data_IF_194068920682
#
_entry.id   IF_194068920682
#
_cell.length_a   1.000
_cell.length_b   1.000
_cell.length_c   1.000
_cell.angle_alpha   90.00
_cell.angle_beta   90.00
_cell.angle_gamma   90.00
#
_symmetry.space_group_name_H-M   'P 1'
#
loop_
_entity.id
_entity.type
_entity.pdbx_description
1 polymer ?
#
# COMPACT_ATOMS: atom_id res chain seq x y z
N UNK A 1 -35.82 12.28 0.89
CA UNK A 1 -35.05 10.98 1.37
C UNK A 1 -33.53 11.23 1.00
N UNK A 2 -32.88 11.81 2.22
CA UNK A 2 -31.56 11.78 1.82
C UNK A 2 -30.81 10.51 1.06
N UNK A 3 -30.65 10.45 -0.19
CA UNK A 3 -29.65 9.15 -1.20
C UNK A 3 -28.57 9.43 -0.53
N UNK A 4 -28.30 8.91 0.73
CA UNK A 4 -27.00 8.33 1.32
C UNK A 4 -26.07 7.83 0.80
N UNK A 5 -24.76 8.07 -0.05
CA UNK A 5 -24.45 6.95 -0.43
C UNK A 5 -23.46 6.09 0.24
N UNK A 6 -23.86 4.94 0.41
CA UNK A 6 -23.64 3.45 1.49
C UNK A 6 -21.83 3.46 0.98
N UNK A 7 -20.95 3.52 1.85
CA UNK A 7 -19.36 3.07 1.68
C UNK A 7 -19.44 2.35 0.85
N UNK A 8 -19.82 0.80 1.65
CA UNK A 8 -20.11 -0.46 1.26
C UNK A 8 -20.84 -0.98 -0.35
N UNK A 9 -21.40 0.51 -0.98
CA UNK A 9 -21.61 -0.10 -2.41
C UNK A 9 -20.67 1.23 -3.55
N UNK A 10 -19.62 1.33 -2.56
CA UNK A 10 -18.43 2.03 -3.64
C UNK A 10 -17.36 1.00 -4.04
N UNK A 11 -17.00 0.97 -5.14
CA UNK A 11 -15.78 0.06 -5.62
C UNK A 11 -14.67 1.51 -5.79
N UNK A 12 -13.79 1.96 -5.41
CA UNK A 12 -12.72 3.04 -5.58
C UNK A 12 -11.61 2.17 -6.55
N UNK A 13 -11.18 3.03 -7.81
CA UNK A 13 -10.03 3.07 -8.82
C UNK A 13 -9.71 4.17 -8.58
N UNK A 14 -8.07 3.79 -8.85
CA UNK A 14 -7.18 4.41 -9.16
C UNK A 14 -6.48 4.65 -10.71
N UNK A 15 -6.51 5.53 -11.62
CA UNK A 15 -5.65 5.20 -12.50
C UNK A 15 -4.85 6.72 -13.46
N UNK A 16 -3.90 6.65 -13.40
CA UNK A 16 -3.15 7.95 -14.10
C UNK A 16 -3.43 9.08 -13.34
N UNK A 17 -3.39 9.57 -11.94
CA UNK A 17 -3.53 10.19 -11.12
C UNK A 17 -5.11 11.00 -10.81
N UNK A 18 -5.61 9.82 -11.11
CA UNK A 18 -6.74 9.83 -10.82
C UNK A 18 -7.81 8.99 -10.39
N UNK A 19 -8.70 9.53 -8.83
CA UNK A 19 -9.29 8.57 -8.41
C UNK A 19 -10.73 8.55 -8.73
N UNK A 20 -11.32 7.31 -8.74
CA UNK A 20 -12.90 7.09 -8.96
C UNK A 20 -13.59 6.55 -7.83
N UNK A 21 -14.89 7.00 -7.49
CA UNK A 21 -15.83 5.92 -6.97
C UNK A 21 -16.92 5.81 -8.03
N UNK A 22 -16.89 4.26 -8.12
CA UNK A 22 -18.03 3.79 -9.22
C UNK A 22 -19.26 2.63 -8.08
N UNK A 23 -20.40 3.25 -8.28
CA UNK A 23 -21.34 2.03 -7.97
C UNK A 23 -20.90 1.00 -8.26
N UNK A 24 -21.37 0.32 -7.69
CA UNK A 24 -21.17 -1.72 -7.38
C UNK A 24 -22.46 -2.16 -8.19
N UNK A 25 -23.27 -1.06 -8.26
CA UNK A 25 -24.53 -1.95 -8.26
C UNK A 25 -24.84 -1.68 -9.84
N UNK A 26 -24.30 -1.05 -10.53
CA UNK A 26 -24.54 0.10 -11.81
C UNK A 26 -23.90 0.54 -12.38
N UNK A 27 -22.31 0.11 -12.15
CA UNK A 27 -21.13 0.89 -12.77
C UNK A 27 -21.08 2.22 -13.03
N UNK A 28 -22.24 3.18 -12.27
CA UNK A 28 -21.82 4.45 -12.23
C UNK A 28 -20.95 5.34 -11.81
N UNK A 29 -20.75 6.19 -12.28
CA UNK A 29 -19.66 6.93 -11.56
C UNK A 29 -20.03 7.72 -10.87
N UNK A 30 -19.63 8.07 -9.18
CA UNK A 30 -20.15 8.69 -8.34
C UNK A 30 -19.41 9.89 -8.16
N UNK A 31 -17.96 10.04 -8.13
CA UNK A 31 -17.20 11.30 -8.26
C UNK A 31 -15.46 10.87 -8.69
N UNK A 32 -15.23 11.68 -9.23
CA UNK A 32 -13.40 11.72 -9.65
C UNK A 32 -12.96 12.97 -8.76
N UNK A 33 -11.59 12.55 -8.21
CA UNK A 33 -10.97 13.26 -8.05
C UNK A 33 -10.01 13.37 -8.55
N UNK A 34 -9.21 14.29 -9.08
CA UNK A 34 -7.78 14.45 -9.64
C UNK A 34 -6.64 15.04 -8.55
N UNK A 35 -5.85 13.88 -8.64
CA UNK A 35 -4.60 14.21 -7.62
C UNK A 35 -3.48 15.26 -8.43
N UNK A 36 -3.85 16.59 -8.15
CA UNK A 36 -2.71 17.62 -8.47
C UNK A 36 -1.23 17.55 -7.62
N UNK A 37 -0.20 17.68 -8.47
CA UNK A 37 1.01 17.60 -7.88
C UNK A 37 1.40 16.33 -7.70
N UNK A 38 0.76 15.39 -7.62
CA UNK A 38 1.62 13.77 -7.43
C UNK A 38 1.61 13.30 -9.14
N UNK A 39 1.70 13.79 -9.95
CA UNK A 39 1.88 13.60 -11.39
C UNK A 39 1.30 11.87 -12.13
N UNK A 40 1.70 11.33 -12.69
CA UNK A 40 0.86 10.42 -13.57
C UNK A 40 1.39 9.10 -13.25
N UNK A 41 0.89 8.27 -12.21
CA UNK A 41 1.59 6.94 -11.61
C UNK A 41 0.17 6.07 -11.50
N UNK A 42 0.33 4.85 -11.63
CA UNK A 42 -0.89 3.83 -10.59
C UNK A 42 -0.30 3.81 -8.80
N UNK A 43 -1.79 4.30 -8.42
CA UNK A 43 -1.39 4.68 -6.96
C UNK A 43 -1.45 3.32 -6.36
N UNK A 44 -1.02 3.33 -4.97
CA UNK A 44 -1.44 1.68 -4.02
C UNK A 44 -2.87 2.81 -3.11
N UNK A 45 -3.66 1.82 -3.56
CA UNK A 45 -5.20 2.16 -3.04
C UNK A 45 -5.67 1.32 -2.27
N UNK A 46 -5.43 2.28 -0.78
CA UNK A 46 -6.54 1.58 0.31
C UNK A 46 -7.38 2.01 0.85
N UNK A 47 -8.78 1.02 1.39
CA UNK A 47 -9.94 1.81 1.70
C UNK A 47 -9.97 1.93 2.91
N UNK A 48 -9.98 2.43 4.34
CA UNK A 48 -10.50 2.38 5.60
C UNK A 48 -11.38 3.24 5.95
N UNK A 49 -12.64 2.94 6.57
CA UNK A 49 -14.03 3.66 7.38
C UNK A 49 -14.41 4.78 6.14
N UNK A 50 -13.66 6.02 6.92
CA UNK A 50 -14.71 6.81 5.68
C UNK A 50 -13.75 7.43 4.66
N UNK A 51 -12.49 6.85 4.50
CA UNK A 51 -11.18 7.47 3.58
C UNK A 51 -10.81 6.31 2.99
N UNK A 52 -10.54 6.87 1.52
CA UNK A 52 -9.81 6.34 0.88
C UNK A 52 -8.38 6.79 0.60
N UNK A 53 -7.00 6.14 1.15
CA UNK A 53 -5.78 6.39 1.00
C UNK A 53 -5.59 6.29 -0.48
N UNK A 54 -4.38 7.51 -0.91
CA UNK A 54 -3.84 6.41 -2.10
C UNK A 54 -2.43 7.48 -1.76
N UNK A 55 -1.60 6.04 -2.07
CA UNK A 55 0.17 6.57 -2.03
C UNK A 55 0.55 6.53 -3.42
N UNK A 56 0.91 7.60 -3.99
CA UNK A 56 1.34 8.01 -5.47
C UNK A 56 2.79 8.72 -5.34
N UNK A 57 3.64 8.49 -6.28
CA UNK A 57 4.66 9.27 -6.63
C UNK A 57 5.42 10.09 -5.49
N UNK A 58 5.99 9.70 -4.01
CA UNK A 58 6.32 9.92 -2.83
C UNK A 58 4.91 11.02 -2.18
N UNK A 59 4.09 10.63 -2.55
CA UNK A 59 2.72 11.26 -1.53
C UNK A 59 1.48 10.54 -1.00
N UNK A 60 0.99 10.48 -0.29
CA UNK A 60 -0.04 9.71 0.07
C UNK A 60 -1.30 11.17 0.53
N UNK A 61 -2.10 10.48 0.19
CA UNK A 61 -3.57 11.24 0.12
C UNK A 61 -4.54 11.02 0.57
N UNK A 62 -5.40 11.57 1.58
CA UNK A 62 -6.93 10.33 2.18
C UNK A 62 -7.70 11.55 1.32
N UNK A 63 -8.25 11.12 0.83
CA UNK A 63 -10.05 11.38 0.19
C UNK A 63 -10.93 11.00 1.08
N UNK A 64 -12.06 11.61 1.07
CA UNK A 64 -13.38 11.05 1.26
C UNK A 64 -13.93 10.22 0.55
N UNK A 65 -14.47 9.21 0.93
CA UNK A 65 -14.88 7.81 0.66
C UNK A 65 -15.88 8.40 -0.25
N UNK A 66 -16.94 8.98 0.39
CA UNK A 66 -18.51 9.33 -0.57
C UNK A 66 -18.35 10.91 -1.36
N UNK A 67 -17.49 11.85 -1.36
CA UNK A 67 -17.17 12.66 -2.07
C UNK A 67 -16.37 12.75 -3.08
N UNK A 68 -15.12 11.94 -2.76
CA UNK A 68 -13.63 12.34 -3.33
C UNK A 68 -13.15 13.52 -2.89
N UNK A 69 -13.07 14.27 -1.88
CA UNK A 69 -12.91 15.73 -1.48
C UNK A 69 -11.27 15.20 -0.69
N UNK A 70 -10.49 15.95 -0.72
CA UNK A 70 -9.32 15.49 -0.37
C UNK A 70 -9.36 16.24 1.14
N UNK A 71 -9.12 15.52 2.03
CA UNK A 71 -9.08 15.59 3.71
C UNK A 71 -7.63 15.80 3.87
N UNK A 72 -6.47 15.48 3.46
CA UNK A 72 -5.09 15.23 3.83
C UNK A 72 -3.90 15.04 3.02
N UNK A 73 -3.05 15.43 2.93
CA UNK A 73 -2.22 15.21 1.83
C UNK A 73 -0.91 15.19 2.88
N UNK A 74 0.00 13.83 2.80
CA UNK A 74 1.30 13.90 3.89
C UNK A 74 2.43 13.47 2.12
N UNK A 75 3.61 14.49 2.21
CA UNK A 75 4.51 14.23 1.32
C UNK A 75 5.61 13.36 1.41
N UNK A 76 5.57 12.59 2.14
CA UNK A 76 5.98 11.14 2.47
C UNK A 76 7.72 11.91 2.77
N UNK A 77 8.19 12.86 3.12
CA UNK A 77 9.17 13.23 3.11
C UNK A 77 10.61 12.04 3.87
N UNK A 78 11.42 11.58 2.46
CA UNK A 78 12.81 11.16 2.54
C UNK A 78 12.42 9.71 2.21
N UNK A 79 11.31 9.48 1.46
CA UNK A 79 10.56 7.77 1.25
C UNK A 79 10.82 8.05 -0.05
N UNK A 80 11.38 8.66 -1.10
CA UNK A 80 11.73 8.71 -2.34
C UNK A 80 10.46 9.26 -3.36
N UNK A 81 10.79 9.39 -4.50
CA UNK A 81 9.80 9.13 -5.15
C UNK A 81 9.52 7.76 -6.05
N UNK A 82 8.32 6.79 -5.58
CA UNK A 82 8.63 5.88 -6.21
C UNK A 82 7.36 4.91 -5.87
N UNK A 83 7.34 3.97 -5.85
CA UNK A 83 6.28 2.76 -5.65
C UNK A 83 6.09 2.98 -4.36
N UNK A 84 4.66 2.88 -3.63
CA UNK A 84 4.79 2.51 -2.58
C UNK A 84 3.30 1.65 -2.24
N UNK A 85 3.82 0.92 -0.93
CA UNK A 85 2.98 0.06 -0.31
C UNK A 85 2.20 0.80 0.56
N UNK A 86 0.63 0.64 0.59
CA UNK A 86 -0.22 1.30 1.42
C UNK A 86 -0.98 0.38 2.15
N UNK A 87 -1.34 0.48 3.45
CA UNK A 87 -2.18 -0.35 4.37
C UNK A 87 -2.51 0.42 5.60
N UNK A 88 -4.04 0.32 6.28
CA UNK A 88 -4.31 0.62 7.23
C UNK A 88 -4.52 -0.19 8.46
N UNK A 89 -3.83 0.10 9.66
CA UNK A 89 -4.19 -0.74 10.89
C UNK A 89 -5.29 0.23 11.74
N UNK A 90 -6.16 -0.40 11.78
CA UNK A 90 -7.08 -0.13 12.42
C UNK A 90 -7.17 -0.87 13.73
N UNK A 91 -6.52 0.56 14.97
CA UNK A 91 -6.51 0.10 16.54
C UNK A 91 -7.76 0.28 17.00
N UNK A 92 -7.12 -0.57 18.13
CA UNK A 92 -8.58 -0.85 19.59
C UNK A 92 -8.25 0.32 20.41
N UNK A 93 -7.21 1.13 20.11
CA UNK A 93 -6.51 1.68 21.02
C UNK A 93 -6.76 3.51 21.09
N UNK A 94 -6.73 3.90 22.37
CA UNK A 94 -7.03 5.84 22.09
C UNK A 94 -6.20 6.08 20.86
N UNK A 95 -5.18 5.28 20.53
CA UNK A 95 -4.25 6.75 19.77
C UNK A 95 -4.61 5.99 17.94
N UNK A 96 -6.02 5.64 18.12
CA UNK A 96 -6.70 6.00 16.16
C UNK A 96 -5.80 5.14 15.65
N UNK A 97 -6.11 5.28 14.24
CA UNK A 97 -5.75 4.15 12.98
C UNK A 97 -4.59 4.59 12.58
N UNK A 98 -3.70 3.87 12.14
CA UNK A 98 -2.05 4.10 11.36
C UNK A 98 -2.22 3.37 10.27
N UNK A 99 -2.01 4.28 9.00
CA UNK A 99 -1.57 4.17 7.79
C UNK A 99 -0.19 3.63 7.68
N UNK A 100 -0.07 2.74 7.17
CA UNK A 100 1.49 1.75 7.05
C UNK A 100 1.82 2.35 5.59
N UNK A 101 2.84 3.49 5.34
CA UNK A 101 3.41 3.70 4.19
C UNK A 101 4.57 2.53 3.69
N UNK A 102 5.37 1.99 2.83
CA UNK A 102 6.59 1.23 2.96
C UNK A 102 7.24 1.26 1.43
N UNK A 103 7.91 2.34 1.13
CA UNK A 103 8.72 2.42 -0.02
C UNK A 103 10.50 2.50 -0.59
N UNK A 104 10.98 1.91 -1.00
CA UNK A 104 12.58 1.55 -0.65
C UNK A 104 13.15 1.55 0.39
N UNK A 105 12.92 0.10 0.77
CA UNK A 105 13.35 -0.09 2.48
C UNK A 105 12.92 0.79 3.22
N UNK A 106 11.92 1.72 3.31
CA UNK A 106 11.59 2.13 4.14
C UNK A 106 10.32 2.26 4.57
N UNK A 107 10.09 2.12 6.04
CA UNK A 107 8.38 1.83 6.38
C UNK A 107 8.52 3.33 7.35
N UNK A 108 6.93 4.21 6.97
CA UNK A 108 6.51 5.32 7.89
C UNK A 108 4.97 4.70 8.33
N UNK A 109 4.87 5.23 9.65
CA UNK A 109 3.51 5.34 10.12
C UNK A 109 2.79 6.66 10.46
N UNK A 110 1.58 6.87 9.78
CA UNK A 110 0.88 8.14 9.62
C UNK A 110 -0.12 7.96 10.14
N UNK A 111 -0.58 9.16 10.91
CA UNK A 111 -2.09 9.23 11.84
C UNK A 111 -3.13 9.20 10.82
N UNK A 112 -3.98 8.53 10.76
CA UNK A 112 -5.16 8.24 9.98
C UNK A 112 -5.96 9.64 9.79
N UNK A 113 -6.10 10.47 10.85
CA UNK A 113 -6.77 11.54 10.91
C UNK A 113 -6.16 12.91 10.45
N UNK A 114 -5.19 12.98 10.80
CA UNK A 114 -4.83 14.00 10.45
C UNK A 114 -3.31 13.91 9.28
N UNK A 115 -3.26 12.71 9.01
CA UNK A 115 -1.73 12.75 8.01
C UNK A 115 -0.37 12.96 8.59
N UNK A 116 -0.02 13.24 9.61
CA UNK A 116 1.01 12.94 10.65
C UNK A 116 1.89 12.33 10.55
N UNK A 117 3.21 12.51 9.94
CA UNK A 117 4.10 11.56 10.44
C UNK A 117 4.29 11.02 11.90
N UNK A 118 3.95 9.78 12.50
CA UNK A 118 4.30 9.53 13.48
C UNK A 118 5.59 8.73 13.95
N UNK A 119 6.32 8.47 13.04
CA UNK A 119 7.54 7.85 12.79
C UNK A 119 7.97 7.33 11.61
N UNK A 120 8.99 6.71 11.91
CA UNK A 120 9.76 6.35 10.86
C UNK A 120 10.84 5.05 10.53
N UNK A 121 11.24 3.88 9.96
CA UNK A 121 11.86 3.12 9.85
C UNK A 121 12.48 2.98 8.65
N UNK A 122 14.04 2.70 9.02
CA UNK A 122 14.95 2.39 7.61
C UNK A 122 15.35 0.76 7.60
N UNK A 123 14.21 0.32 7.98
CA UNK A 123 14.61 -1.71 7.50
C UNK A 123 15.49 -1.89 7.14
N UNK A 124 16.66 -1.57 8.09
CA UNK A 124 18.32 -2.22 7.93
C UNK A 124 18.73 -3.02 7.63
N UNK A 125 19.19 -3.21 5.83
CA UNK A 125 19.41 -4.31 5.25
C UNK A 125 18.42 -4.77 4.12
N UNK A 126 17.21 -4.00 3.65
CA UNK A 126 16.23 -4.06 3.67
C UNK A 126 16.17 -3.80 1.78
N UNK A 127 17.44 -3.23 1.64
CA UNK A 127 18.09 -2.49 0.61
C UNK A 127 17.32 -1.48 -0.11
N UNK A 128 16.88 -1.29 -1.72
CA UNK A 128 16.07 -0.27 -2.25
C UNK A 128 14.96 -0.65 -2.99
N UNK A 129 14.18 -2.16 -2.05
CA UNK A 129 13.44 -2.70 -2.57
C UNK A 129 11.93 -2.74 -1.81
N UNK A 130 10.51 -2.10 -2.70
CA UNK A 130 9.10 -1.86 -2.28
C UNK A 130 8.93 -3.05 -1.14
N UNK A 131 8.68 -2.93 -0.11
CA UNK A 131 8.51 -3.46 0.72
C UNK A 131 7.15 -4.17 1.00
N UNK A 132 6.38 -5.48 1.18
CA UNK A 132 5.40 -5.83 1.26
C UNK A 132 5.00 -6.08 2.76
N UNK A 133 3.84 -5.78 3.18
CA UNK A 133 3.37 -5.15 4.58
C UNK A 133 2.04 -6.57 4.70
N UNK A 134 1.87 -7.21 5.91
CA UNK A 134 1.40 -7.46 6.24
C UNK A 134 0.79 -7.45 8.13
N UNK A 135 -0.51 -7.43 8.61
CA UNK A 135 -0.72 -6.97 9.70
C UNK A 135 -1.46 -8.68 10.01
N UNK A 136 -0.80 -8.64 11.57
CA UNK A 136 -1.17 -10.03 12.13
C UNK A 136 -2.74 -9.80 13.32
N UNK A 137 -3.98 -10.42 12.67
CA UNK A 137 -5.38 -10.02 13.50
C UNK A 137 -5.07 -11.01 14.57
N UNK A 138 -3.84 -12.14 14.99
CA UNK A 138 -3.52 -11.86 16.46
C UNK A 138 -2.97 -10.86 17.07
N UNK A 139 -2.16 -10.48 16.44
CA UNK A 139 -1.07 -8.95 17.25
C UNK A 139 -1.42 -8.15 16.39
N UNK A 140 -2.65 -7.27 17.07
CA UNK A 140 -2.89 -5.69 16.49
C UNK A 140 -1.60 -5.24 16.15
N UNK A 141 -0.85 -4.81 17.28
CA UNK A 141 0.26 -4.09 17.92
C UNK A 141 1.28 -3.95 16.89
N UNK A 142 1.60 -5.40 16.03
CA UNK A 142 2.83 -5.15 14.93
C UNK A 142 2.27 -5.40 13.50
N UNK A 143 3.39 -4.96 12.69
CA UNK A 143 3.10 -5.20 11.19
C UNK A 143 4.41 -6.12 10.72
N UNK A 144 4.45 -7.35 10.10
CA UNK A 144 5.20 -8.43 9.29
C UNK A 144 5.64 -7.17 7.97
N UNK A 145 7.11 -7.54 7.87
CA UNK A 145 7.30 -6.85 6.71
C UNK A 145 8.40 -7.31 5.84
N UNK A 146 7.90 -7.64 5.02
CA UNK A 146 9.44 -8.07 4.01
C UNK A 146 10.13 -7.26 3.06
N UNK A 147 11.15 -7.31 3.24
CA UNK A 147 11.76 -6.31 2.18
C UNK A 147 13.41 -6.71 2.01
N UNK A 148 13.12 -7.16 0.78
CA UNK A 148 14.91 -7.70 0.02
C UNK A 148 14.36 -8.98 0.30
N UNK A 149 16.11 -9.56 1.22
CA UNK A 149 15.98 -11.05 1.02
C UNK A 149 15.39 -11.10 3.05
N UNK A 150 15.13 -10.14 3.34
CA UNK A 150 14.59 -9.99 4.85
C UNK A 150 13.39 -9.96 5.28
N UNK A 151 13.00 -10.33 6.83
CA UNK A 151 11.56 -10.51 7.44
C UNK A 151 12.05 -9.54 8.73
N UNK A 152 11.07 -8.44 8.81
CA UNK A 152 11.01 -7.68 9.67
C UNK A 152 9.60 -7.76 11.07
N UNK A 153 9.68 -7.50 12.21
CA UNK A 153 8.51 -7.52 13.07
C UNK A 153 8.51 -6.14 14.00
N UNK A 154 7.63 -5.30 13.40
CA UNK A 154 8.02 -3.60 13.59
C UNK A 154 6.49 -3.01 14.55
N UNK A 155 6.65 -2.94 15.77
CA UNK A 155 5.78 -1.99 16.87
C UNK A 155 4.91 -1.34 15.83
N UNK A 156 3.73 -1.58 16.00
CA UNK A 156 2.94 -0.79 14.87
C UNK A 156 3.08 1.17 15.56
N UNK A 157 3.37 0.99 17.19
CA UNK A 157 2.73 2.48 17.63
C UNK A 157 3.96 3.04 17.56
N UNK A 158 4.99 2.91 17.68
CA UNK A 158 6.78 3.46 17.93
C UNK A 158 7.49 3.15 16.42
N UNK A 159 7.45 2.12 15.55
CA UNK A 159 8.25 2.04 14.34
C UNK A 159 9.42 1.01 14.90
N UNK A 160 9.42 0.67 15.96
CA UNK A 160 10.57 -0.09 16.57
C UNK A 160 10.73 -1.69 15.75
N UNK A 161 11.59 -1.60 15.32
CA UNK A 161 11.63 -2.94 14.83
C UNK A 161 12.40 -4.16 16.10
N UNK A 162 10.95 -5.09 16.63
CA UNK A 162 11.28 -5.72 17.71
C UNK A 162 12.14 -6.99 17.36
N UNK A 163 11.99 -7.80 15.96
CA UNK A 163 13.07 -8.38 15.79
C UNK A 163 13.08 -8.31 13.91
N UNK A 164 14.15 -8.79 13.46
CA UNK A 164 14.45 -8.76 12.05
C UNK A 164 15.14 -10.97 11.75
N UNK A 165 14.75 -10.98 10.52
CA UNK A 165 15.82 -12.17 10.20
C UNK A 165 16.07 -12.29 8.97
N UNK A 166 17.38 -12.68 8.23
CA UNK A 166 17.78 -12.69 6.63
C UNK A 166 16.96 -14.33 6.66
N UNK A 167 16.04 -14.22 5.45
CA UNK A 167 15.83 -15.03 5.03
C UNK A 167 16.33 -15.93 3.66
N UNK A 168 17.35 -15.45 3.01
CA UNK A 168 18.43 -16.01 2.20
C UNK A 168 19.43 -14.89 2.20
N UNK A 169 20.24 -15.77 1.63
CA UNK A 169 21.87 -15.33 1.54
C UNK A 169 22.16 -15.18 0.33
N UNK A 170 21.72 -15.92 -0.73
CA UNK A 170 21.93 -16.67 -2.41
C UNK A 170 22.07 -14.82 -2.96
N UNK A 171 23.00 -14.69 -3.47
CA UNK A 171 23.74 -13.50 -4.10
C UNK A 171 22.54 -13.88 -5.63
N UNK A 172 22.39 -15.11 -5.81
CA UNK A 172 21.62 -14.84 -7.54
C UNK A 172 19.58 -14.81 -7.53
N UNK A 173 19.38 -14.17 -8.23
CA UNK A 173 17.47 -14.15 -8.14
C UNK A 173 17.15 -12.54 -7.55
N UNK A 174 15.90 -12.47 -8.39
CA UNK A 174 15.38 -11.33 -7.52
C UNK A 174 15.14 -11.10 -6.09
N UNK A 175 15.24 -10.22 -5.27
CA UNK A 175 15.37 -10.24 -4.02
C UNK A 175 13.69 -9.14 -3.27
N UNK A 176 12.97 -10.20 -3.35
CA UNK A 176 11.55 -10.21 -3.24
C UNK A 176 11.23 -11.22 -1.83
N UNK A 177 10.21 -10.69 -0.92
CA UNK A 177 9.52 -11.47 0.03
C UNK A 177 8.03 -11.55 -0.60
N UNK A 178 7.75 -12.60 -0.28
CA UNK A 178 6.00 -12.81 -0.57
C UNK A 178 5.16 -13.11 0.88
N UNK A 179 4.66 -13.01 1.83
CA UNK A 179 4.17 -13.46 3.01
C UNK A 179 2.28 -14.23 2.55
N UNK A 180 1.96 -14.98 3.43
CA UNK A 180 0.83 -15.79 3.54
C UNK A 180 0.42 -16.13 5.18
N UNK A 181 -0.30 -15.93 5.50
CA UNK A 181 -0.65 -16.79 6.90
C UNK A 181 -2.26 -17.15 6.13
N UNK A 182 -2.81 -18.62 6.87
CA UNK A 182 -3.71 -19.00 6.63
C UNK A 182 -5.26 -18.06 6.46
N UNK A 183 -5.35 -17.25 7.32
CA UNK A 183 -6.17 -16.18 7.38
C UNK A 183 -6.09 -14.91 6.72
N UNK A 184 -4.71 -14.39 6.10
CA UNK A 184 -4.52 -13.32 4.98
C UNK A 184 -4.70 -14.25 3.50
N UNK A 185 -4.54 -15.46 3.32
CA UNK A 185 -5.47 -16.10 2.29
C UNK A 185 -6.76 -16.15 2.32
N UNK A 186 -6.92 -16.51 3.01
CA UNK A 186 -8.79 -16.16 3.22
C UNK A 186 -8.69 -15.29 2.85
N UNK A 187 -8.67 -14.01 3.75
CA UNK A 187 -9.32 -12.80 3.29
C UNK A 187 -8.69 -12.41 2.30
N UNK A 188 -7.31 -12.78 1.21
CA UNK A 188 -7.49 -12.19 -0.16
C UNK A 188 -8.00 -12.87 -1.11
N UNK A 189 -8.73 -13.98 -1.12
CA UNK A 189 -9.68 -14.65 -1.80
C UNK A 189 -11.24 -13.56 -2.18
N UNK A 190 -11.39 -13.05 -1.12
CA UNK A 190 -12.46 -12.27 -1.21
C UNK A 190 -11.56 -10.59 -1.69
N UNK A 191 -10.77 -10.12 -1.20
CA UNK A 191 -9.76 -8.64 -1.92
C UNK A 191 -9.47 -8.73 -2.85
N UNK A 192 -9.01 -10.15 -3.94
CA UNK A 192 -8.68 -9.84 -4.69
C UNK A 192 -8.31 -8.88 -5.72
N UNK A 193 -7.66 -7.43 -5.63
CA UNK A 193 -7.10 -6.82 -6.62
C UNK A 193 -5.90 -6.48 -7.31
N UNK A 194 -5.48 -7.70 -8.03
CA UNK A 194 -4.31 -8.45 -8.55
C UNK A 194 -3.34 -7.15 -9.24
N UNK A 195 -2.54 -6.20 -8.56
CA UNK A 195 -1.36 -5.44 -9.07
C UNK A 195 -0.37 -6.72 -8.58
N UNK A 196 0.00 -7.27 -9.83
CA UNK A 196 1.24 -7.98 -10.38
C UNK A 196 2.70 -7.36 -10.03
N UNK A 197 2.84 -7.12 -7.94
CA UNK A 197 4.40 -6.71 -8.12
C UNK A 197 5.35 -7.81 -8.43
N UNK A 198 5.26 -8.32 -9.78
CA UNK A 198 6.22 -9.34 -10.28
C UNK A 198 6.78 -8.41 -11.60
N UNK A 199 7.29 -7.19 -12.34
CA UNK A 199 7.63 -7.02 -13.10
C UNK A 199 8.58 -7.96 -13.92
N UNK A 200 9.71 -8.89 -13.03
CA UNK A 200 10.56 -9.35 -13.79
C UNK A 200 9.56 -11.05 -14.44
N UNK A 201 8.61 -11.49 -13.89
CA UNK A 201 7.65 -12.24 -14.80
C UNK A 201 7.75 -11.91 -16.12
N UNK A 202 6.87 -10.84 -16.38
CA UNK A 202 6.44 -9.97 -17.57
C UNK A 202 7.65 -9.30 -18.46
N UNK A 203 8.72 -9.45 -18.07
CA UNK A 203 10.23 -8.38 -18.18
C UNK A 203 11.18 -9.88 -18.58
N UNK A 204 11.00 -10.98 -18.23
CA UNK A 204 11.82 -12.21 -18.86
C UNK A 204 11.27 -12.42 -20.10
N UNK A 205 9.64 -12.57 -19.99
CA UNK A 205 8.58 -13.32 -20.88
C UNK A 205 9.10 -12.40 -22.54
N UNK A 206 9.43 -10.99 -22.16
CA UNK A 206 9.37 -9.61 -23.13
C UNK A 206 11.03 -9.90 -23.60
N UNK A 207 11.94 -9.79 -22.92
CA UNK A 207 13.58 -10.86 -23.67
C UNK A 207 13.24 -11.66 -24.04
N UNK A 208 12.89 -12.36 -23.47
CA UNK A 208 13.33 -14.05 -24.07
C UNK A 208 12.28 -14.13 -25.60
N UNK A 209 10.92 -12.99 -25.60
CA UNK A 209 10.79 -12.89 -27.01
C UNK A 209 11.01 -12.54 -27.97
N UNK A 210 12.00 -10.98 -27.49
CA UNK A 210 12.79 -10.42 -28.06
C UNK A 210 14.25 -11.24 -28.67
N UNK A 211 14.21 -12.23 -28.57
CA UNK A 211 15.27 -13.00 -29.08
C UNK A 211 15.05 -13.88 -29.90
N UNK A 212 13.51 -14.76 -29.80
CA UNK A 212 13.33 -15.65 -30.77
C UNK A 212 13.28 -14.60 -32.23
N UNK A 213 12.36 -13.27 -32.08
CA UNK A 213 12.33 -12.72 -32.89
C UNK A 213 13.29 -11.84 -34.28
N UNK A 214 14.48 -12.31 -33.36
CA UNK A 214 15.71 -11.74 -33.86
C UNK A 214 16.32 -13.02 -35.11
N UNK A 215 15.96 -13.78 -34.86
CA UNK A 215 16.73 -14.93 -35.52
C UNK A 215 16.16 -14.95 -36.75
#
# INVERSE_FOLDING_TARGET
MDNKISPENLLICSTVGEVYAIKKTDGARVWTAKLSGVGYGVGALFVSDSKAYVGMNGHLVALNLTDGAEVWRNPLSGMRYSEVSVLVANTSSSKGSIVLVASFGKLCGIGAELGETLWKNELKGGCYYLPCLMLDSTNPDVVMVGCGKRLYKINLFDGQTIWNQTLSSNLLGPPYVTMATHQSSLQAAFTYTGFNNNPVAQQVAKEKNSQNNGS
#
